data_IF_947376583457
#
_entry.id   IF_947376583457
#
_cell.length_a   1.000
_cell.length_b   1.000
_cell.length_c   1.000
_cell.angle_alpha   90.00
_cell.angle_beta   90.00
_cell.angle_gamma   90.00
#
_symmetry.space_group_name_H-M   'P 1'
#
loop_
_entity.id
_entity.type
_entity.pdbx_description
1 polymer ?
#
# COMPACT_ATOMS: atom_id res chain seq x y z
N UNK A 1 0.03 22.19 -11.58
CA UNK A 1 -0.52 21.72 -10.12
C UNK A 1 -0.19 22.32 -8.75
N UNK A 2 -1.21 22.61 -8.04
CA UNK A 2 -1.51 23.39 -6.97
C UNK A 2 -0.20 22.76 -5.92
N UNK A 3 0.04 23.63 -4.55
CA UNK A 3 1.23 23.08 -3.73
C UNK A 3 0.67 22.06 -3.10
N UNK A 4 -0.65 22.14 -3.16
CA UNK A 4 -1.17 21.04 -2.00
C UNK A 4 -1.08 19.55 -2.58
N UNK A 5 -1.50 19.48 -3.77
CA UNK A 5 -1.46 18.27 -4.70
C UNK A 5 0.31 18.02 -4.68
N UNK A 6 1.06 18.64 -4.54
CA UNK A 6 2.88 18.22 -4.32
C UNK A 6 2.93 17.66 -3.19
N UNK A 7 2.46 18.29 -2.11
CA UNK A 7 2.62 17.74 -0.56
C UNK A 7 2.19 16.49 -0.73
N UNK A 8 0.74 16.12 -1.05
CA UNK A 8 0.12 14.76 -1.29
C UNK A 8 0.75 14.14 -1.85
N UNK A 9 1.52 14.04 -2.35
CA UNK A 9 2.10 13.45 -3.55
C UNK A 9 3.35 12.99 -3.17
N UNK A 10 4.02 13.46 -2.49
CA UNK A 10 5.05 13.64 -1.59
C UNK A 10 4.83 12.30 -0.55
N UNK A 11 3.86 12.89 0.31
CA UNK A 11 3.17 11.61 1.74
C UNK A 11 2.96 10.23 0.45
N UNK A 12 2.35 10.39 -0.78
CA UNK A 12 1.90 8.86 -1.03
C UNK A 12 3.72 8.38 -1.27
N UNK A 13 4.52 9.06 -1.96
CA UNK A 13 6.18 8.36 -2.17
C UNK A 13 6.81 8.13 -1.31
N UNK A 14 6.31 8.65 0.20
CA UNK A 14 6.71 8.35 1.57
C UNK A 14 5.91 7.45 2.06
N UNK A 15 5.06 6.92 1.89
CA UNK A 15 4.57 5.49 2.04
C UNK A 15 4.86 4.48 1.26
N UNK A 16 4.83 4.77 0.79
CA UNK A 16 5.30 3.74 -0.61
C UNK A 16 6.63 3.31 0.06
N UNK A 17 7.86 4.21 0.02
CA UNK A 17 9.34 4.03 0.19
C UNK A 17 9.07 2.99 1.52
N UNK A 18 8.06 3.27 2.57
CA UNK A 18 8.14 3.00 4.33
C UNK A 18 7.71 1.43 3.79
N UNK A 19 6.78 1.27 2.87
CA UNK A 19 6.30 -0.24 2.77
C UNK A 19 7.14 -1.11 1.79
N UNK A 20 8.12 -0.40 1.32
CA UNK A 20 9.22 -1.31 0.75
C UNK A 20 8.83 -2.19 -0.45
N UNK A 21 8.16 -1.46 -1.13
CA UNK A 21 7.81 -2.01 -2.89
C UNK A 21 6.84 -3.00 -2.27
N UNK A 22 5.85 -3.32 -1.17
CA UNK A 22 5.03 -3.88 -0.90
C UNK A 22 3.72 -3.64 -1.69
N UNK A 23 3.68 -2.41 -1.43
CA UNK A 23 2.54 -1.40 -1.78
C UNK A 23 3.13 -0.40 -3.32
N UNK A 24 2.51 -0.09 -4.13
CA UNK A 24 2.30 0.78 -4.55
C UNK A 24 0.94 2.10 -4.54
N UNK A 25 1.73 3.11 -4.18
CA UNK A 25 1.09 4.48 -3.27
C UNK A 25 0.76 5.93 -4.77
N UNK A 26 -0.38 5.96 -4.44
CA UNK A 26 -0.79 7.21 -5.33
C UNK A 26 -1.61 8.30 -5.40
N UNK A 27 -1.30 9.41 -4.92
CA UNK A 27 -2.15 10.33 -5.18
C UNK A 27 -3.50 10.61 -6.29
N UNK A 28 -4.17 9.96 -6.21
CA UNK A 28 -5.03 11.19 -7.62
C UNK A 28 -5.79 12.41 -7.12
N UNK A 29 -5.20 13.23 -7.86
CA UNK A 29 -5.27 14.98 -7.62
C UNK A 29 -6.49 14.87 -8.08
N UNK A 30 -7.51 14.99 -9.01
CA UNK A 30 -8.96 15.02 -9.95
C UNK A 30 -9.66 14.18 -8.63
N UNK A 31 -9.13 12.94 -7.98
CA UNK A 31 -10.18 12.53 -7.04
C UNK A 31 -10.02 12.92 -5.63
N UNK A 32 -8.98 13.56 -5.18
CA UNK A 32 -8.62 14.08 -3.83
C UNK A 32 -8.43 13.23 -3.41
N UNK A 33 -7.96 11.43 -3.60
CA UNK A 33 -8.08 10.64 -2.81
C UNK A 33 -6.35 10.01 -3.07
N UNK A 34 -5.78 9.10 -2.11
CA UNK A 34 -4.67 8.55 -2.12
C UNK A 34 -5.48 6.94 -2.52
N UNK A 35 -4.18 6.34 -3.65
CA UNK A 35 -4.88 4.87 -3.92
C UNK A 35 -3.53 4.23 -3.18
N UNK A 36 -3.60 3.06 -3.03
CA UNK A 36 -3.16 1.64 -2.89
C UNK A 36 -3.14 0.51 -3.36
N UNK A 37 -2.25 -0.04 -3.86
CA UNK A 37 -2.25 -1.08 -4.70
C UNK A 37 -1.12 -2.37 -4.32
N UNK A 38 -1.62 -3.65 -3.51
CA UNK A 38 -0.93 -4.23 -3.18
C UNK A 38 -0.20 -4.95 -4.39
N UNK A 39 0.96 -5.23 -4.00
CA UNK A 39 1.58 -5.71 -4.81
C UNK A 39 2.45 -7.24 -4.55
N UNK A 40 1.66 -7.90 -3.76
CA UNK A 40 2.41 -9.58 -3.33
C UNK A 40 1.32 -10.32 -3.80
N UNK A 41 1.06 -11.10 -4.04
CA UNK A 41 0.25 -12.46 -4.41
C UNK A 41 -0.80 -12.45 -2.66
N UNK A 42 -2.25 -11.33 -3.12
CA UNK A 42 -3.06 -11.32 -2.10
C UNK A 42 -3.78 -12.42 -2.76
N UNK A 43 -4.06 -13.07 -1.25
CA UNK A 43 -4.91 -14.04 -1.08
C UNK A 43 -6.32 -14.20 -0.80
N UNK A 44 -7.54 -14.31 -2.26
CA UNK A 44 -7.51 -14.86 -3.16
C UNK A 44 -7.40 -13.37 -4.58
N UNK A 45 -6.61 -14.28 -5.55
CA UNK A 45 -6.20 -13.90 -6.57
C UNK A 45 -6.25 -12.27 -7.45
N UNK A 46 -7.35 -11.79 -6.94
CA UNK A 46 -7.62 -10.42 -7.13
C UNK A 46 -6.84 -9.18 -7.26
N UNK A 47 -6.35 -9.16 -6.04
CA UNK A 47 -5.64 -8.31 -5.82
C UNK A 47 -5.91 -7.09 -5.15
N UNK A 48 -5.51 -6.56 -4.48
CA UNK A 48 -6.36 -5.46 -3.02
C UNK A 48 -5.70 -3.97 -3.57
N UNK A 49 -6.86 -3.59 -3.53
CA UNK A 49 -6.89 -1.65 -3.78
C UNK A 49 -7.82 -1.18 -2.78
N UNK A 50 -7.24 -0.10 -2.17
CA UNK A 50 -7.78 0.60 -1.16
C UNK A 50 -7.58 2.06 -1.80
N UNK A 51 -8.40 2.89 -1.38
CA UNK A 51 -8.46 4.65 -1.65
C UNK A 51 -8.87 5.36 -0.57
N UNK A 52 -8.67 6.55 -0.03
CA UNK A 52 -9.10 7.01 0.94
C UNK A 52 -8.53 8.76 1.07
N UNK A 53 -9.06 9.45 1.52
CA UNK A 53 -8.82 10.70 1.62
C UNK A 53 -7.49 11.35 2.04
N UNK A 54 -7.39 10.11 3.59
CA UNK A 54 -6.44 10.60 4.51
C UNK A 54 -5.24 9.93 4.63
N UNK A 55 -4.26 10.07 4.50
CA UNK A 55 -3.03 9.36 4.64
C UNK A 55 -2.54 8.08 6.01
N UNK A 56 -3.02 8.99 7.28
CA UNK A 56 -3.49 7.78 8.48
C UNK A 56 -4.28 6.72 8.12
N UNK A 57 -5.55 7.03 7.75
CA UNK A 57 -6.30 6.26 7.22
C UNK A 57 -5.62 5.11 6.25
N UNK A 58 -5.38 5.73 4.99
CA UNK A 58 -4.53 4.87 4.17
C UNK A 58 -3.74 3.92 5.26
N UNK A 59 -2.74 4.28 5.78
CA UNK A 59 -2.05 3.74 6.71
C UNK A 59 -2.67 2.41 7.76
N UNK A 60 -3.78 2.98 8.22
CA UNK A 60 -4.64 1.66 9.00
C UNK A 60 -5.40 0.47 8.05
N UNK A 61 -5.61 0.81 6.94
CA UNK A 61 -6.41 0.30 5.98
C UNK A 61 -5.01 -1.12 5.51
N UNK A 62 -3.95 -0.28 5.21
CA UNK A 62 -2.74 -1.02 4.43
C UNK A 62 -2.27 -1.81 5.48
N UNK A 63 -2.28 -1.91 6.74
CA UNK A 63 -2.12 -2.93 7.90
C UNK A 63 -3.11 -3.49 7.98
N UNK A 64 -4.35 -3.55 7.57
CA UNK A 64 -5.76 -4.14 8.04
C UNK A 64 -5.79 -5.63 7.02
N UNK A 65 -5.75 -4.67 5.79
CA UNK A 65 -5.27 -5.52 4.56
C UNK A 65 -3.61 -6.49 4.78
N UNK A 66 -3.16 -6.16 5.39
CA UNK A 66 -1.51 -7.10 5.62
C UNK A 66 -1.90 -8.23 6.33
N UNK A 67 -2.77 -7.98 7.45
CA UNK A 67 -3.05 -8.75 8.76
C UNK A 67 -4.53 -10.28 8.54
N UNK A 68 -5.05 -9.62 7.22
CA UNK A 68 -6.20 -10.40 6.73
C UNK A 68 -5.39 -11.21 5.91
N UNK A 69 -4.65 -11.14 4.97
CA UNK A 69 -3.88 -11.89 4.24
C UNK A 69 -2.59 -12.21 4.09
N UNK A 70 -2.36 -12.48 5.52
CA UNK A 70 -0.99 -13.20 5.96
C UNK A 70 0.21 -13.05 5.65
N UNK A 71 0.33 -11.40 5.66
CA UNK A 71 1.57 -10.74 4.53
C UNK A 71 2.55 -11.28 5.27
N UNK A 72 2.78 -11.23 6.25
CA UNK A 72 4.21 -11.36 7.19
C UNK A 72 4.75 -13.14 7.21
N UNK A 73 3.60 -14.19 6.22
CA UNK A 73 3.95 -15.35 5.85
C UNK A 73 4.59 -15.45 4.45
N UNK A 74 3.94 -14.44 3.65
CA UNK A 74 4.79 -14.04 2.73
C UNK A 74 5.99 -13.34 2.31
N UNK A 75 5.92 -12.64 3.05
CA UNK A 75 7.24 -11.94 2.76
C UNK A 75 8.55 -12.45 3.93
N UNK A 76 8.34 -13.48 5.05
CA UNK A 76 9.01 -14.05 5.58
C UNK A 76 9.18 -15.50 5.24
N UNK A 77 7.90 -15.98 5.05
CA UNK A 77 7.69 -17.85 5.30
C UNK A 77 9.06 -18.09 4.09
N UNK A 78 9.52 -17.49 3.64
CA UNK A 78 10.37 -18.94 2.64
C UNK A 78 11.83 -18.94 2.62
N UNK A 79 12.10 -18.66 4.03
CA UNK A 79 13.15 -19.08 4.78
C UNK A 79 13.82 -20.43 4.95
N UNK A 80 12.17 -21.23 5.10
CA UNK A 80 12.32 -22.51 5.03
C UNK A 80 12.46 -23.27 3.91
N UNK A 81 12.85 -23.27 2.73
CA UNK A 81 13.03 -24.57 1.52
C UNK A 81 14.22 -24.30 0.89
N UNK A 82 15.35 -24.51 1.79
CA UNK A 82 16.43 -25.14 0.80
C UNK A 82 17.35 -26.28 1.28
N UNK A 83 16.30 -27.64 0.64
CA UNK A 83 16.84 -28.97 0.80
C UNK A 83 17.93 -29.52 0.00
#
# INVERSE_FOLDING_TARGET
MDERDEDRRRVAEHIEWQKQGAWVVVWGVYTRRFWAFACWPVIPEGGVVIDTEEPDHLYAEMRFVEREHDFLRWRYGRTHSVR
#
